data_IF_052084894603
#
_entry.id   IF_052084894603
#
_cell.length_a   1.000
_cell.length_b   1.000
_cell.length_c   1.000
_cell.angle_alpha   90.00
_cell.angle_beta   90.00
_cell.angle_gamma   90.00
#
_symmetry.space_group_name_H-M   'P 1'
#
loop_
_entity.id
_entity.type
_entity.pdbx_description
1 polymer ?
#
# COMPACT_ATOMS: atom_id res chain seq x y z
N UNK A 1 9.18 -29.29 11.18
CA UNK A 1 9.26 -27.62 11.50
C UNK A 1 10.05 -26.82 10.33
N UNK A 2 11.21 -27.37 10.07
CA UNK A 2 12.42 -26.46 9.28
C UNK A 2 11.88 -26.11 8.26
N UNK A 3 11.64 -26.76 7.58
CA UNK A 3 10.82 -26.79 5.93
C UNK A 3 9.49 -26.08 6.14
N UNK A 4 8.89 -26.19 7.12
CA UNK A 4 7.58 -25.39 7.34
C UNK A 4 8.02 -23.85 7.59
N UNK A 5 8.91 -23.47 8.22
CA UNK A 5 9.70 -22.51 8.50
C UNK A 5 9.84 -21.64 7.14
N UNK A 6 10.37 -22.20 6.66
CA UNK A 6 11.55 -21.21 5.11
C UNK A 6 10.12 -21.14 4.22
N UNK A 7 9.17 -22.26 4.31
CA UNK A 7 7.47 -22.34 3.55
C UNK A 7 7.22 -20.67 3.95
N UNK A 8 6.62 -20.59 5.41
CA UNK A 8 6.07 -19.66 5.93
C UNK A 8 6.94 -18.37 5.60
N UNK A 9 8.13 -18.38 5.53
CA UNK A 9 8.81 -17.00 5.43
C UNK A 9 9.00 -16.26 4.24
N UNK A 10 9.08 -17.08 3.55
CA UNK A 10 9.16 -16.48 1.83
C UNK A 10 7.95 -16.55 1.01
N UNK A 11 6.39 -16.91 1.64
CA UNK A 11 5.43 -17.07 0.75
C UNK A 11 4.20 -15.90 1.34
N UNK A 12 3.22 -15.49 0.60
CA UNK A 12 2.10 -14.35 1.59
C UNK A 12 2.90 -12.99 1.46
N UNK A 13 2.99 -12.68 2.81
CA UNK A 13 3.72 -12.06 3.42
C UNK A 13 5.09 -11.96 3.86
N UNK A 14 5.83 -12.28 3.45
CA UNK A 14 7.13 -12.86 3.50
C UNK A 14 7.86 -11.90 4.67
N UNK A 15 8.09 -12.82 5.57
CA UNK A 15 8.98 -12.16 6.88
C UNK A 15 9.81 -13.03 7.92
N UNK A 16 10.45 -12.73 8.87
CA UNK A 16 11.31 -13.67 9.35
C UNK A 16 10.37 -14.99 10.70
N UNK A 17 10.64 -16.02 10.52
CA UNK A 17 10.23 -17.48 11.42
C UNK A 17 11.13 -17.46 12.35
N UNK A 18 10.51 -17.81 13.34
CA UNK A 18 10.90 -18.21 14.61
C UNK A 18 11.08 -19.43 15.12
N UNK A 19 12.24 -20.35 15.18
CA UNK A 19 11.90 -22.10 15.70
C UNK A 19 12.79 -22.04 17.00
N UNK A 20 11.55 -21.90 18.12
CA UNK A 20 12.17 -22.94 19.48
C UNK A 20 12.91 -24.44 19.40
N UNK A 21 13.93 -24.59 19.63
CA UNK A 21 14.46 -26.31 19.59
C UNK A 21 14.20 -26.36 21.64
N UNK A 22 13.75 -27.05 21.53
CA UNK A 22 13.87 -28.09 22.83
C UNK A 22 14.92 -28.83 22.85
N UNK A 23 15.93 -28.83 24.00
CA UNK A 23 16.93 -29.19 24.16
C UNK A 23 17.19 -30.71 23.66
N UNK A 24 16.19 -31.87 24.27
CA UNK A 24 16.54 -32.97 23.71
C UNK A 24 15.90 -33.18 21.97
N UNK A 25 15.53 -32.18 21.48
CA UNK A 25 15.17 -32.17 20.19
C UNK A 25 16.63 -31.85 19.43
N UNK A 26 17.55 -31.44 19.32
CA UNK A 26 18.90 -30.89 19.40
C UNK A 26 20.10 -32.04 19.51
N UNK A 27 19.63 -33.16 20.45
CA UNK A 27 20.75 -34.02 20.62
C UNK A 27 19.88 -35.27 20.48
N UNK A 28 18.92 -35.84 20.12
CA UNK A 28 18.86 -37.24 19.40
C UNK A 28 19.09 -37.14 18.49
N UNK A 29 18.76 -38.63 17.53
CA UNK A 29 19.37 -38.74 17.13
C UNK A 29 18.52 -39.21 15.15
N UNK A 30 18.20 -38.79 14.12
CA UNK A 30 17.13 -38.72 12.69
C UNK A 30 17.77 -38.90 11.62
N UNK A 31 16.83 -40.23 11.12
CA UNK A 31 17.20 -40.17 9.82
C UNK A 31 16.45 -39.67 8.65
N UNK A 32 17.72 -38.56 8.53
CA UNK A 32 17.67 -37.36 7.83
C UNK A 32 16.88 -37.66 5.87
N UNK A 33 15.54 -37.34 6.40
CA UNK A 33 15.00 -36.89 4.77
C UNK A 33 14.58 -35.69 4.20
N UNK A 34 15.01 -34.88 3.35
CA UNK A 34 15.05 -33.68 3.13
C UNK A 34 12.92 -33.66 2.44
N UNK A 35 12.41 -32.42 3.08
CA UNK A 35 11.44 -32.62 2.89
C UNK A 35 10.79 -31.33 1.82
N UNK A 36 10.22 -32.06 0.56
CA UNK A 36 9.70 -30.68 0.20
C UNK A 36 8.05 -30.16 0.84
N UNK A 37 7.68 -29.17 1.30
CA UNK A 37 6.92 -28.64 1.45
C UNK A 37 5.88 -27.78 0.10
N UNK A 38 4.93 -27.73 0.18
CA UNK A 38 4.00 -26.87 -0.92
C UNK A 38 2.89 -26.19 -0.79
N UNK A 39 2.47 -27.14 0.54
CA UNK A 39 1.03 -26.79 0.98
C UNK A 39 1.33 -26.72 3.31
N UNK A 40 0.37 -26.01 3.72
CA UNK A 40 -0.09 -25.57 5.05
C UNK A 40 -1.36 -26.14 5.13
N UNK A 41 -1.58 -27.06 5.55
CA UNK A 41 -3.45 -27.18 5.68
C UNK A 41 -3.89 -26.13 6.67
N UNK A 42 -3.32 -25.04 7.81
CA UNK A 42 -3.88 -23.80 8.20
C UNK A 42 -3.74 -22.37 7.56
N UNK A 43 -2.59 -22.05 6.15
CA UNK A 43 -2.34 -21.11 5.61
C UNK A 43 -2.07 -21.13 4.44
N UNK A 44 -3.08 -19.98 4.33
CA UNK A 44 -3.29 -19.74 2.44
C UNK A 44 -2.05 -18.45 2.25
N UNK A 45 -1.68 -18.36 1.58
CA UNK A 45 -0.70 -17.37 1.10
C UNK A 45 -0.67 -16.35 0.19
N UNK A 46 -2.05 -16.97 -0.31
CA UNK A 46 -2.51 -16.17 -1.46
C UNK A 46 -3.67 -16.19 -1.45
N UNK A 47 -4.54 -15.62 -0.47
CA UNK A 47 -5.78 -15.97 -1.05
C UNK A 47 -6.86 -15.27 -2.46
N UNK A 48 -7.74 -15.94 -2.54
CA UNK A 48 -8.35 -15.28 -3.84
C UNK A 48 -9.36 -14.17 -3.15
N UNK A 49 -9.39 -12.97 -3.62
CA UNK A 49 -10.37 -11.96 -3.38
C UNK A 49 -11.79 -12.36 -3.52
N UNK A 50 -12.94 -12.10 -2.64
CA UNK A 50 -13.71 -12.43 -2.76
C UNK A 50 -14.89 -12.01 -3.80
N UNK A 51 -16.22 -12.01 -4.35
CA UNK A 51 -16.43 -11.63 -5.81
C UNK A 51 -17.25 -10.34 -5.50
N UNK A 52 -17.85 -10.36 -4.40
CA UNK A 52 -19.09 -9.42 -3.20
C UNK A 52 -18.24 -8.51 -2.99
N UNK A 53 -17.21 -8.49 -2.62
CA UNK A 53 -16.22 -7.35 -1.80
C UNK A 53 -15.37 -7.13 -3.12
N UNK A 54 -15.34 -7.48 -4.43
CA UNK A 54 -14.62 -6.89 -5.25
C UNK A 54 -15.79 -5.71 -6.14
N UNK A 55 -17.05 -6.67 -6.11
CA UNK A 55 -18.18 -5.57 -6.43
C UNK A 55 -18.81 -4.71 -5.84
N UNK A 56 -18.38 -4.81 -4.24
CA UNK A 56 -18.18 -3.52 -3.68
C UNK A 56 -17.33 -2.10 -3.59
N UNK A 57 -16.37 -2.89 -3.55
CA UNK A 57 -14.85 -1.79 -3.91
C UNK A 57 -15.35 -1.22 -5.09
N UNK A 58 -15.53 -1.42 -6.31
CA UNK A 58 -16.04 -1.06 -7.49
C UNK A 58 -16.73 -0.16 -7.66
N UNK A 59 -18.01 -0.18 -6.74
CA UNK A 59 -19.60 1.09 -6.76
C UNK A 59 -18.61 1.67 -5.79
N UNK A 60 -18.24 1.93 -4.91
CA UNK A 60 -17.26 3.11 -3.93
C UNK A 60 -16.80 3.84 -4.80
N UNK A 61 -15.84 2.98 -5.99
CA UNK A 61 -14.87 3.56 -7.06
C UNK A 61 -15.13 4.62 -7.43
N UNK A 62 -16.61 3.46 -8.24
CA UNK A 62 -17.16 4.57 -9.58
C UNK A 62 -18.02 5.68 -8.94
N UNK A 63 -18.14 5.71 -7.89
CA UNK A 63 -19.47 6.72 -7.47
C UNK A 63 -18.31 8.14 -6.81
N UNK A 64 -16.99 7.76 -6.56
CA UNK A 64 -15.98 8.59 -5.89
C UNK A 64 -16.21 9.59 -6.66
N UNK A 65 -16.12 10.97 -5.68
CA UNK A 65 -15.96 12.08 -6.17
C UNK A 65 -14.63 12.84 -6.12
N UNK A 66 -13.53 12.32 -4.83
CA UNK A 66 -12.25 12.89 -4.83
C UNK A 66 -11.65 11.41 -4.04
N UNK A 67 -11.63 10.42 -5.13
CA UNK A 67 -10.62 9.37 -4.60
C UNK A 67 -9.70 9.54 -4.17
N UNK A 68 -8.47 9.09 -3.27
CA UNK A 68 -7.05 8.95 -3.23
C UNK A 68 -6.81 7.01 -2.94
N UNK A 69 -5.89 6.79 -4.15
CA UNK A 69 -4.50 5.54 -3.76
C UNK A 69 -3.81 5.72 -2.75
N UNK A 70 -3.51 4.73 -1.68
CA UNK A 70 -2.38 4.95 -1.40
C UNK A 70 -1.51 3.78 -1.29
N UNK A 71 -0.50 3.66 -1.67
CA UNK A 71 0.55 3.04 -2.66
C UNK A 71 1.31 2.24 -1.57
N UNK A 72 1.24 1.08 -1.09
CA UNK A 72 2.80 0.11 0.16
C UNK A 72 3.47 -0.58 -0.54
N UNK A 73 4.59 -1.59 0.00
CA UNK A 73 5.35 -2.23 -0.49
C UNK A 73 4.47 -3.89 -1.42
N UNK A 74 3.36 -4.00 -0.68
CA UNK A 74 2.42 -4.98 -1.20
C UNK A 74 2.48 -5.36 -2.64
N UNK A 75 2.74 -3.80 -3.44
CA UNK A 75 2.81 -3.61 -4.83
C UNK A 75 3.95 -4.19 -5.37
N UNK A 76 5.04 -3.61 -4.75
CA UNK A 76 6.52 -4.43 -5.08
C UNK A 76 6.57 -5.71 -4.92
N UNK A 77 6.25 -6.20 -3.79
CA UNK A 77 6.46 -7.70 -3.74
C UNK A 77 5.22 -8.58 -4.18
N UNK A 78 4.24 -7.79 -4.87
CA UNK A 78 3.16 -8.89 -5.66
C UNK A 78 3.41 -8.67 -6.89
N UNK A 79 4.75 -7.57 -7.10
CA UNK A 79 4.55 -7.48 -8.81
C UNK A 79 4.11 -6.71 -9.47
N UNK A 80 2.80 -5.53 -8.96
CA UNK A 80 1.76 -5.34 -9.53
C UNK A 80 2.05 -3.83 -9.74
N UNK A 81 2.65 -3.72 -10.53
CA UNK A 81 3.31 -1.67 -10.79
C UNK A 81 2.57 -1.87 -12.41
N UNK A 82 2.42 -2.80 -13.09
CA UNK A 82 1.87 -2.07 -14.03
C UNK A 82 0.16 -2.35 -14.10
N UNK A 83 -0.58 -3.06 -13.10
CA UNK A 83 -1.72 -3.51 -12.98
C UNK A 83 -2.45 -2.13 -11.90
N UNK A 84 -0.89 -1.52 -11.00
CA UNK A 84 -1.50 -0.58 -10.64
C UNK A 84 -1.62 0.80 -11.46
N UNK A 85 -0.95 1.00 -12.47
CA UNK A 85 -0.45 1.93 -13.26
C UNK A 85 -2.11 2.03 -13.91
N UNK A 86 -2.40 0.83 -14.41
CA UNK A 86 -3.93 0.30 -15.12
C UNK A 86 -4.71 0.98 -14.63
N UNK A 87 -4.89 0.55 -13.25
CA UNK A 87 -5.96 0.86 -12.36
C UNK A 87 -6.37 2.29 -12.35
N UNK A 88 -5.33 3.36 -11.71
CA UNK A 88 -5.49 4.58 -11.64
C UNK A 88 -5.40 5.19 -12.78
N UNK A 89 -5.17 4.84 -13.55
CA UNK A 89 -5.02 5.70 -14.80
C UNK A 89 -6.31 5.29 -15.71
N UNK A 90 -6.98 4.67 -15.37
CA UNK A 90 -8.36 4.26 -16.14
C UNK A 90 -9.40 4.86 -15.40
N UNK A 91 -9.10 5.28 -14.08
CA UNK A 91 -10.16 5.90 -13.01
C UNK A 91 -9.69 7.82 -12.92
N UNK A 92 -8.54 8.00 -13.58
CA UNK A 92 -7.49 8.48 -13.17
C UNK A 92 -7.94 9.37 -11.66
N UNK A 93 -7.51 8.79 -10.87
CA UNK A 93 -7.12 8.40 -9.57
C UNK A 93 -5.51 9.14 -9.13
N UNK A 94 -5.58 10.12 -8.30
CA UNK A 94 -4.29 10.34 -7.66
C UNK A 94 -4.09 9.77 -6.96
N UNK A 95 -2.37 8.91 -6.18
CA UNK A 95 -1.94 7.96 -5.33
C UNK A 95 -0.71 9.20 -4.73
N UNK A 96 -0.74 8.35 -3.51
CA UNK A 96 0.46 8.85 -2.49
C UNK A 96 1.39 7.47 -2.12
N UNK A 97 2.43 7.62 -1.82
CA UNK A 97 3.38 6.27 -2.05
C UNK A 97 3.56 6.54 -0.56
N UNK A 98 3.34 5.30 -0.10
CA UNK A 98 4.66 5.25 1.35
C UNK A 98 5.84 5.00 1.09
N UNK A 99 6.62 5.29 1.99
CA UNK A 99 8.17 4.91 2.08
C UNK A 99 8.67 4.07 1.04
N UNK A 100 7.97 2.78 1.62
CA UNK A 100 8.28 1.40 1.09
C UNK A 100 7.71 1.05 -0.12
N UNK A 101 6.58 2.11 -0.81
CA UNK A 101 5.74 2.00 -2.26
C UNK A 101 6.26 3.20 -3.10
N UNK A 102 7.59 3.65 -2.79
CA UNK A 102 8.07 4.46 -3.15
C UNK A 102 8.02 4.27 -5.30
N UNK A 103 8.55 2.90 -5.21
CA UNK A 103 9.16 2.69 -6.25
C UNK A 103 7.92 1.90 -7.69
N UNK A 104 6.95 1.82 -6.80
CA UNK A 104 5.42 1.10 -7.69
C UNK A 104 4.63 1.92 -8.58
N UNK A 105 5.26 2.91 -8.57
CA UNK A 105 5.06 4.40 -9.57
C UNK A 105 5.82 5.27 -9.92
N UNK A 106 6.41 5.44 -11.39
CA UNK A 106 7.60 6.86 -11.39
C UNK A 106 6.81 7.94 -10.83
N UNK A 107 7.74 8.41 -10.49
CA UNK A 107 7.76 9.63 -9.69
C UNK A 107 7.26 10.62 -10.53
N UNK A 108 7.55 10.86 -11.89
CA UNK A 108 7.22 11.64 -12.89
C UNK A 108 5.65 11.42 -13.42
N UNK A 109 5.05 10.54 -12.98
CA UNK A 109 3.63 9.78 -13.53
C UNK A 109 2.87 11.35 -12.73
N UNK A 110 1.85 11.87 -14.08
CA UNK A 110 1.25 12.96 -13.16
C UNK A 110 -0.26 12.55 -12.00
N UNK A 111 -0.45 11.63 -11.79
CA UNK A 111 -0.92 10.78 -11.06
C UNK A 111 -0.18 10.52 -9.67
N UNK A 112 1.06 10.42 -9.47
CA UNK A 112 1.72 10.58 -8.09
C UNK A 112 2.18 11.80 -7.89
N UNK A 113 1.71 11.90 -6.33
CA UNK A 113 1.20 12.96 -5.87
C UNK A 113 2.34 13.29 -4.78
N UNK A 114 3.15 12.15 -4.62
CA UNK A 114 4.17 12.15 -4.08
C UNK A 114 4.61 11.11 -2.77
N UNK A 115 4.99 11.10 -1.49
CA UNK A 115 5.16 10.11 -0.13
C UNK A 115 3.95 10.83 0.55
N UNK A 116 3.35 10.04 1.05
CA UNK A 116 2.83 10.45 2.15
C UNK A 116 2.93 9.93 3.68
N UNK A 117 3.02 9.73 4.83
CA UNK A 117 3.29 9.79 6.20
C UNK A 117 3.98 10.82 6.79
N UNK A 118 4.64 10.75 8.32
CA UNK A 118 5.65 11.71 8.96
C UNK A 118 6.36 12.69 7.75
N UNK A 119 7.07 12.33 7.06
CA UNK A 119 8.41 12.91 6.19
C UNK A 119 7.95 12.80 4.51
N UNK A 120 6.65 12.63 4.77
CA UNK A 120 5.77 13.08 3.05
C UNK A 120 5.70 14.53 2.46
N UNK A 121 5.17 14.09 1.65
CA UNK A 121 4.68 15.72 0.91
C UNK A 121 3.44 15.90 1.81
N UNK A 122 3.24 17.64 1.80
CA UNK A 122 2.46 18.26 2.15
C UNK A 122 1.20 17.59 1.71
N UNK A 123 0.85 17.46 0.47
CA UNK A 123 -0.39 17.58 -0.60
C UNK A 123 -1.44 16.48 -0.28
N UNK A 124 -0.51 14.73 -0.68
CA UNK A 124 -1.12 14.02 -0.17
C UNK A 124 -1.24 13.26 1.72
N UNK A 125 -0.65 14.43 2.53
CA UNK A 125 -1.17 14.10 3.71
C UNK A 125 -2.60 14.70 4.07
N UNK A 126 -2.64 15.99 3.42
CA UNK A 126 -3.41 16.71 3.61
C UNK A 126 -5.07 16.13 2.82
N UNK A 127 -4.74 15.97 1.58
CA UNK A 127 -5.86 14.72 0.83
C UNK A 127 -6.22 13.25 1.41
N UNK A 128 -5.43 12.86 2.14
CA UNK A 128 -5.78 12.14 3.04
C UNK A 128 -7.24 12.37 3.79
N UNK A 129 -7.17 13.45 4.46
CA UNK A 129 -8.23 13.61 4.92
C UNK A 129 -9.18 14.57 4.66
N UNK A 130 -9.52 14.78 3.32
CA UNK A 130 -10.37 15.20 2.11
C UNK A 130 -10.85 14.17 1.14
N UNK A 131 -10.26 13.05 0.89
CA UNK A 131 -10.97 12.18 0.15
C UNK A 131 -12.22 11.92 0.66
N UNK A 132 -13.23 11.54 -0.65
CA UNK A 132 -14.49 10.81 -0.29
C UNK A 132 -14.09 9.13 -0.08
N UNK A 133 -13.00 8.57 -1.16
CA UNK A 133 -12.94 6.94 -0.86
C UNK A 133 -11.27 6.95 -0.63
N UNK A 134 -10.79 6.59 -0.09
CA UNK A 134 -9.46 5.88 0.51
C UNK A 134 -9.30 4.45 0.06
N UNK A 135 -8.42 4.13 -0.93
CA UNK A 135 -7.93 3.21 -1.58
C UNK A 135 -6.41 2.34 -0.88
N UNK A 136 -6.55 1.71 0.08
CA UNK A 136 -4.91 1.20 0.14
C UNK A 136 -4.68 0.03 -0.17
N UNK A 137 -3.55 0.14 -0.94
CA UNK A 137 -3.00 -1.29 -1.48
C UNK A 137 -1.82 -1.41 -1.10
N UNK A 138 -1.80 -2.81 -0.67
CA UNK A 138 -0.82 -3.42 0.27
C UNK A 138 0.52 -2.34 0.98
N UNK A 139 -0.70 -1.94 1.90
CA UNK A 139 0.09 -1.12 3.12
C UNK A 139 -1.06 -1.47 4.56
N UNK A 140 -0.25 -1.27 5.77
CA UNK A 140 -0.51 -1.62 6.92
C UNK A 140 -1.30 -0.80 7.96
N UNK A 141 -1.56 0.73 7.14
CA UNK A 141 -2.10 1.92 8.00
C UNK A 141 -0.67 1.96 9.41
N UNK A 142 0.01 1.74 9.16
CA UNK A 142 1.31 2.10 10.65
C UNK A 142 1.34 3.49 10.79
N UNK A 143 1.46 3.96 12.13
CA UNK A 143 1.60 5.06 13.06
C UNK A 143 2.44 6.21 12.02
N UNK A 144 3.48 6.00 11.50
CA UNK A 144 4.32 6.55 10.26
C UNK A 144 3.76 7.40 9.64
N UNK A 145 2.24 6.31 8.58
CA UNK A 145 1.05 6.56 7.84
C UNK A 145 0.51 7.91 8.79
N UNK A 146 -0.12 7.21 9.32
CA UNK A 146 -1.77 7.41 9.63
C UNK A 146 -1.48 8.58 10.98
N UNK A 147 -0.33 8.72 11.52
CA UNK A 147 -0.51 9.35 12.70
C UNK A 147 -1.60 9.23 13.77
N UNK A 148 -2.56 10.31 14.40
CA UNK A 148 -3.09 10.28 15.30
C UNK A 148 -4.56 9.71 14.39
N UNK A 149 -4.09 8.60 14.88
CA UNK A 149 -6.15 7.72 14.22
C UNK A 149 -7.03 8.17 14.43
N UNK A 150 -7.70 8.78 15.37
CA UNK A 150 -9.01 9.65 16.08
C UNK A 150 -9.02 10.52 14.93
N UNK A 151 -8.41 11.43 14.04
CA UNK A 151 -8.42 11.99 13.62
C UNK A 151 -7.89 11.64 11.68
N UNK A 152 -7.25 10.41 11.34
CA UNK A 152 -7.21 10.02 10.46
C UNK A 152 -8.24 9.29 9.46
N UNK A 153 -8.47 9.98 8.19
CA UNK A 153 -9.42 9.72 7.28
C UNK A 153 -10.94 9.58 7.80
N UNK A 154 -11.28 10.13 8.53
CA UNK A 154 -13.21 9.58 9.18
C UNK A 154 -14.07 9.87 8.29
N UNK A 155 -13.58 11.12 6.90
CA UNK A 155 -14.87 11.38 5.99
C UNK A 155 -15.08 10.33 5.22
N UNK A 156 -13.67 9.80 4.93
CA UNK A 156 -13.72 8.46 3.79
C UNK A 156 -14.28 7.41 3.90
N UNK A 157 -14.56 6.68 2.70
CA UNK A 157 -14.90 5.35 2.76
C UNK A 157 -13.54 4.50 2.33
N UNK A 158 -13.31 3.58 4.11
CA UNK A 158 -12.09 2.88 3.45
C UNK A 158 -12.08 1.33 2.64
N UNK A 159 -11.18 1.53 1.69
CA UNK A 159 -10.93 0.17 0.55
C UNK A 159 -9.66 -0.32 1.17
N UNK A 160 -9.71 -1.71 1.57
CA UNK A 160 -8.38 -1.88 1.55
C UNK A 160 -7.42 -3.22 0.63
N UNK A 161 -7.09 -3.40 0.09
CA UNK A 161 -6.45 -4.77 -0.73
C UNK A 161 -5.40 -4.42 0.20
N UNK A 162 -5.26 -5.70 0.33
CA UNK A 162 -4.22 -6.73 1.08
C UNK A 162 -4.31 -8.28 0.84
N UNK A 163 -3.33 -9.11 1.38
CA UNK A 163 -2.47 -10.43 1.44
C UNK A 163 -2.73 -11.43 2.52
N UNK A 164 -2.38 -10.13 3.70
CA UNK A 164 -2.36 -10.59 5.08
C UNK A 164 -4.06 -9.83 6.05
N UNK A 165 -4.76 -11.12 6.09
CA UNK A 165 -6.05 -10.40 6.70
C UNK A 165 -5.52 -9.98 8.06
N UNK A 166 -4.62 -10.45 8.69
CA UNK A 166 -4.21 -9.85 10.16
C UNK A 166 -4.38 -8.47 10.14
N UNK A 167 -3.63 -7.84 9.07
CA UNK A 167 -3.90 -6.28 9.00
C UNK A 167 -5.14 -5.68 8.67
N UNK A 168 -6.35 -6.03 8.12
CA UNK A 168 -7.73 -5.69 8.26
C UNK A 168 -8.03 -5.24 9.41
N UNK A 169 -8.77 -4.12 9.22
CA UNK A 169 -9.38 -3.29 10.83
C UNK A 169 -8.60 -3.18 11.99
N UNK A 170 -7.08 -3.31 11.59
CA UNK A 170 -6.53 -3.63 12.99
C UNK A 170 -5.72 -2.19 13.31
N UNK A 171 -5.73 -1.11 12.11
CA UNK A 171 -5.18 -0.03 12.91
C UNK A 171 -6.52 1.10 12.57
N UNK A 172 -6.92 1.06 11.47
CA UNK A 172 -8.44 1.83 10.68
C UNK A 172 -9.26 0.74 10.30
N UNK A 173 -10.60 1.21 10.61
CA UNK A 173 -11.53 0.37 10.39
C UNK A 173 -11.84 0.89 9.17
N UNK A 174 -12.10 -0.80 8.23
CA UNK A 174 -11.88 -1.16 6.80
C UNK A 174 -13.88 -1.24 6.29
N UNK A 175 -14.22 -0.20 5.38
CA UNK A 175 -15.73 -0.64 5.06
C UNK A 175 -15.45 -1.54 4.30
N UNK A 176 -13.97 -1.85 3.29
CA UNK A 176 -14.63 -2.75 1.46
C UNK A 176 -13.05 -3.70 1.91
N UNK A 177 -13.37 -4.86 2.65
CA UNK A 177 -11.54 -5.63 2.63
C UNK A 177 -11.56 -6.46 1.26
N UNK A 178 -10.04 -6.48 0.62
CA UNK A 178 -10.30 -7.09 -0.70
C UNK A 178 -9.11 -8.03 -0.59
N UNK A 179 -8.74 -9.24 -0.04
CA UNK A 179 -8.11 -10.31 0.60
C UNK A 179 -7.23 -10.54 -0.95
N UNK A 180 -5.82 -10.60 -1.32
CA UNK A 180 -5.49 -11.39 -2.52
C UNK A 180 -4.30 -10.21 -2.64
N UNK A 181 -3.28 -11.18 -3.09
CA UNK A 181 -2.22 -10.82 -4.04
C UNK A 181 -2.36 -9.32 -5.01
N UNK A 182 -1.88 -8.13 -4.44
CA UNK A 182 -2.12 -6.87 -5.44
C UNK A 182 -1.99 -7.23 -6.89
N UNK A 183 -1.29 -8.34 -7.71
CA UNK A 183 -1.65 -8.32 -8.75
C UNK A 183 -3.20 -8.96 -9.41
N UNK A 184 -3.37 -9.49 -8.52
CA UNK A 184 -4.69 -10.46 -9.14
C UNK A 184 -5.85 -8.90 -8.79
N UNK A 185 -5.79 -8.69 -7.59
CA UNK A 185 -6.80 -7.54 -7.03
C UNK A 185 -7.08 -6.56 -8.03
N UNK A 186 -5.56 -5.86 -8.04
CA UNK A 186 -5.83 -4.75 -8.98
C UNK A 186 -6.52 -5.42 -10.36
N UNK A 187 -5.74 -6.21 -11.45
CA UNK A 187 -6.52 -6.56 -12.31
C UNK A 187 -7.97 -6.97 -12.77
N UNK A 188 -8.17 -7.41 -11.31
CA UNK A 188 -9.81 -8.07 -11.19
C UNK A 188 -10.61 -6.53 -11.06
N UNK A 189 -10.08 -5.66 -10.41
CA UNK A 189 -10.70 -3.71 -9.84
C UNK A 189 -10.72 -3.38 -11.22
N UNK A 190 -9.67 -3.39 -12.09
CA UNK A 190 -9.37 -2.42 -13.50
C UNK A 190 -10.71 -2.73 -14.25
N UNK A 191 -10.75 -4.30 -14.16
CA UNK A 191 -12.16 -4.73 -15.26
C UNK A 191 -13.54 -4.24 -14.38
N UNK A 192 -13.79 -3.92 -13.43
CA UNK A 192 -15.19 -3.88 -12.93
C UNK A 192 -15.43 -2.20 -13.06
N UNK A 193 -14.36 -1.53 -12.16
CA UNK A 193 -14.28 0.38 -12.40
C UNK A 193 -14.68 0.81 -13.46
N UNK A 194 -14.97 1.93 -13.68
CA UNK A 194 -15.65 2.19 -15.33
C UNK A 194 -14.40 3.48 -15.53
N UNK A 195 -14.49 4.18 -16.70
CA UNK A 195 -13.28 5.11 -17.03
C UNK A 195 -14.09 6.17 -15.95
N UNK A 196 -12.92 7.39 -15.66
CA UNK A 196 -13.44 8.78 -14.88
C UNK A 196 -12.37 9.72 -15.16
N UNK A 197 -12.92 11.02 -14.78
CA UNK A 197 -12.22 11.85 -14.64
C UNK A 197 -12.26 12.96 -13.26
N UNK A 198 -11.38 13.04 -12.82
CA UNK A 198 -11.01 13.70 -11.41
C UNK A 198 -9.70 14.96 -11.37
N UNK A 199 -10.67 15.54 -12.66
CA UNK A 199 -9.21 16.77 -13.00
C UNK A 199 -9.11 17.93 -12.01
N UNK A 200 -10.49 18.42 -10.94
CA UNK A 200 -10.74 19.35 -10.31
C UNK A 200 -9.93 18.95 -8.87
N UNK A 201 -10.49 17.56 -8.57
CA UNK A 201 -9.46 16.88 -7.52
C UNK A 201 -8.31 16.55 -7.86
N UNK A 202 -7.34 16.41 -8.63
CA UNK A 202 -6.12 16.33 -9.02
C UNK A 202 -5.61 17.93 -9.21
N UNK A 203 -6.08 18.96 -9.27
CA UNK A 203 -5.94 20.34 -9.60
C UNK A 203 -5.50 20.90 -8.49
N UNK A 204 -6.49 20.67 -7.54
CA UNK A 204 -6.50 20.99 -6.30
C UNK A 204 -5.17 20.33 -5.44
N UNK A 205 -4.29 19.50 -5.72
CA UNK A 205 -3.20 19.36 -5.15
C UNK A 205 -1.85 20.68 -5.21
N UNK A 206 -1.70 21.45 -6.49
CA UNK A 206 -1.07 22.39 -7.13
C UNK A 206 -0.86 23.47 -6.03
N UNK A 207 -1.44 23.40 -5.36
CA UNK A 207 -1.65 24.52 -4.05
C UNK A 207 -0.33 24.18 -2.98
N UNK A 208 -0.81 22.74 -2.92
CA UNK A 208 0.36 21.75 -1.77
C UNK A 208 1.73 22.22 -2.11
N UNK A 209 1.18 21.80 -3.46
CA UNK A 209 2.56 21.35 -4.21
C UNK A 209 3.39 22.30 -4.30
N UNK A 210 2.68 23.83 -4.62
CA UNK A 210 3.57 25.17 -4.62
C UNK A 210 4.10 25.81 -3.03
N UNK A 211 3.08 25.33 -2.06
CA UNK A 211 3.56 25.66 -0.68
C UNK A 211 4.83 25.04 -0.62
N UNK A 212 5.01 23.86 -0.67
CA UNK A 212 5.69 22.59 -0.21
C UNK A 212 7.28 23.42 -1.16
N UNK A 213 7.13 23.75 -2.22
CA UNK A 213 8.17 23.98 -3.10
C UNK A 213 8.83 25.16 -2.64
N UNK A 214 7.89 26.41 -2.29
CA UNK A 214 8.58 27.38 -1.52
C UNK A 214 8.93 27.62 -0.39
N UNK A 215 8.51 26.84 0.60
CA UNK A 215 8.62 26.78 1.80
C UNK A 215 9.77 25.49 1.88
N UNK A 216 9.77 24.39 1.10
CA UNK A 216 10.73 23.30 1.69
C UNK A 216 11.84 23.17 0.66
N UNK A 217 11.38 22.80 -0.73
CA UNK A 217 12.14 22.20 -1.44
C UNK A 217 13.27 23.40 -2.51
N UNK A 218 12.48 24.29 -2.95
CA UNK A 218 13.49 25.63 -3.29
C UNK A 218 14.53 25.88 -2.15
N UNK A 219 14.49 26.22 -1.07
CA UNK A 219 15.30 25.97 0.35
C UNK A 219 16.14 25.22 0.70
N UNK A 220 15.72 23.87 1.11
CA UNK A 220 16.14 22.74 1.50
C UNK A 220 16.95 21.97 0.41
N UNK A 221 16.32 21.77 -0.62
CA UNK A 221 16.77 21.04 -1.80
C UNK A 221 17.69 21.31 -2.70
N UNK A 222 17.16 22.78 -2.85
CA UNK A 222 17.96 23.53 -4.24
C UNK A 222 18.11 24.81 -3.84
N UNK A 223 18.58 25.26 -2.77
CA UNK A 223 19.41 26.15 -2.31
C UNK A 223 20.01 26.85 -3.36
N UNK A 224 19.77 28.39 -3.65
CA UNK A 224 20.41 29.40 -4.29
C UNK A 224 22.10 29.54 -3.88
N UNK A 225 22.81 29.15 -3.46
CA UNK A 225 24.24 28.92 -2.96
C UNK A 225 24.24 29.16 -1.13
N UNK A 226 25.26 28.67 -0.37
CA UNK A 226 25.92 28.62 0.76
C UNK A 226 26.82 27.41 0.58
N UNK A 227 26.81 26.84 2.11
CA UNK A 227 27.02 25.75 1.87
C UNK A 227 26.04 24.19 2.31
N UNK A 228 27.04 23.59 1.23
CA UNK A 228 25.86 22.11 1.16
C UNK A 228 25.07 21.63 2.96
N UNK A 229 23.83 21.62 2.42
CA UNK A 229 22.91 21.32 4.05
C UNK A 229 22.51 19.56 3.48
N UNK A 230 21.52 19.18 4.30
CA UNK A 230 22.10 17.95 4.20
C UNK A 230 20.56 17.58 3.04
N UNK A 231 19.63 18.48 1.93
CA UNK A 231 18.60 18.29 1.44
C UNK A 231 19.66 17.83 0.16
N UNK A 232 20.48 18.70 -0.01
CA UNK A 232 21.41 18.48 -1.25
C UNK A 232 22.46 17.65 -1.27
N UNK A 233 22.31 16.51 -0.38
CA UNK A 233 23.44 15.47 -0.33
C UNK A 233 22.54 14.13 -0.57
#
# INVERSE_FOLDING_TARGET
AVARAFYIAKSGRPGPVVLDFAKNAQVEMVDYEPMKLDFIRSYDPEPNPDKESLQEAAELINNAQRPLVLVGQGVELGNAQDELRAFIEKADMPCGCTLLGLSAIPTSHPLNKGMLGMHGNLGPNVKTNECDVLIAVGMRFDDRVTGKLDTYAKQAKVIHLDIDHSEIDKNVKVDVPVLGNCKHTLAMLTQLIRENKHSEWIDSFAEYEKTEYEHVISKEIHPVGGALNMGEV
#
